data_IF_337634425872
#
_entry.id   IF_337634425872
#
_cell.length_a   1.000
_cell.length_b   1.000
_cell.length_c   1.000
_cell.angle_alpha   90.00
_cell.angle_beta   90.00
_cell.angle_gamma   90.00
#
_symmetry.space_group_name_H-M   'P 1'
#
loop_
_entity.id
_entity.type
_entity.pdbx_description
1 polymer ?
#
# COMPACT_ATOMS: atom_id res chain seq x y z
N UNK A 1 -6.52 16.56 5.68
CA UNK A 1 -5.74 17.83 6.28
C UNK A 1 -4.27 17.42 5.84
N UNK A 2 -3.48 18.47 5.68
CA UNK A 2 -1.95 18.13 5.27
C UNK A 2 -1.19 17.73 5.95
N UNK A 3 -0.24 16.74 6.04
CA UNK A 3 0.92 16.08 6.96
C UNK A 3 1.52 17.55 7.27
N UNK A 4 1.86 17.79 8.64
CA UNK A 4 2.11 18.66 9.74
C UNK A 4 4.11 18.20 9.66
N UNK A 5 4.23 18.97 8.71
CA UNK A 5 5.99 19.02 8.51
C UNK A 5 6.57 19.51 10.11
N UNK A 6 7.59 18.84 11.13
CA UNK A 6 8.39 19.13 11.96
C UNK A 6 9.41 19.70 10.79
N UNK A 7 10.42 20.84 10.95
CA UNK A 7 10.77 21.44 10.55
C UNK A 7 12.30 20.59 10.58
N UNK A 8 12.33 19.93 11.69
CA UNK A 8 13.66 19.59 12.23
C UNK A 8 14.09 17.64 11.68
N UNK A 9 12.66 16.74 10.74
CA UNK A 9 12.66 15.84 10.27
C UNK A 9 12.86 15.35 9.25
N UNK A 10 13.72 14.85 8.97
CA UNK A 10 14.59 14.22 7.61
C UNK A 10 13.57 12.97 7.45
N UNK A 11 12.76 12.73 8.19
CA UNK A 11 11.98 11.32 8.13
C UNK A 11 10.18 11.62 7.95
N UNK A 12 9.71 10.72 7.25
CA UNK A 12 8.27 10.98 6.92
C UNK A 12 7.60 9.34 7.61
N UNK A 13 6.62 9.62 8.17
CA UNK A 13 5.51 8.40 8.87
C UNK A 13 4.49 8.59 8.33
N UNK A 14 3.98 6.86 7.69
CA UNK A 14 3.08 7.10 7.28
C UNK A 14 1.63 6.90 8.35
N UNK A 15 0.91 7.64 8.21
CA UNK A 15 -0.46 7.46 9.03
C UNK A 15 -1.26 6.19 8.49
N UNK A 16 -1.16 5.40 9.58
CA UNK A 16 -1.70 3.74 10.03
C UNK A 16 -3.44 4.24 9.35
N UNK A 17 -4.36 5.13 9.43
CA UNK A 17 -5.59 4.90 9.13
C UNK A 17 -5.42 5.38 7.55
N UNK A 18 -4.64 6.74 6.65
CA UNK A 18 -4.98 6.28 5.27
C UNK A 18 -4.64 5.61 4.83
N UNK A 19 -3.32 4.56 5.36
CA UNK A 19 -2.62 3.33 4.65
C UNK A 19 -3.66 2.08 4.90
N UNK A 20 -4.00 2.21 5.34
CA UNK A 20 -5.13 0.82 5.40
C UNK A 20 -6.93 1.47 4.55
N UNK A 21 -6.49 2.54 4.64
CA UNK A 21 -7.99 2.86 3.66
C UNK A 21 -6.95 2.67 2.27
N UNK A 22 -5.99 2.98 1.98
CA UNK A 22 -5.60 2.71 0.49
C UNK A 22 -5.36 1.10 0.59
N UNK A 23 -4.87 0.68 1.77
CA UNK A 23 -4.99 -0.94 1.19
C UNK A 23 -6.22 -1.41 1.16
N UNK A 24 -7.15 -1.33 2.02
CA UNK A 24 -9.10 -1.68 1.56
C UNK A 24 -9.50 -1.56 0.40
N UNK A 25 -8.62 -0.25 -0.52
CA UNK A 25 -9.23 -0.04 -2.41
C UNK A 25 -8.56 -0.88 -2.97
N UNK A 26 -7.06 -1.54 -2.45
CA UNK A 26 -6.44 -2.40 -3.48
C UNK A 26 -7.00 -3.64 -3.19
N UNK A 27 -7.29 -4.31 -1.92
CA UNK A 27 -8.30 -5.38 -1.30
C UNK A 27 -9.29 -5.30 -2.09
N UNK A 28 -10.44 -4.58 -2.16
CA UNK A 28 -11.61 -4.52 -2.87
C UNK A 28 -11.13 -4.43 -4.63
N UNK A 29 -10.10 -4.33 -4.80
CA UNK A 29 -9.95 -4.53 -6.03
C UNK A 29 -9.90 -6.04 -6.71
N UNK A 30 -8.48 -6.86 -5.79
CA UNK A 30 -8.60 -7.85 -5.76
C UNK A 30 -9.65 -9.09 -6.02
N UNK A 31 -10.65 -8.56 -4.84
CA UNK A 31 -11.76 -9.06 -4.59
C UNK A 31 -12.68 -9.26 -6.05
N UNK A 32 -12.94 -8.04 -6.95
CA UNK A 32 -13.67 -8.24 -7.78
C UNK A 32 -12.94 -8.73 -8.87
N UNK A 33 -11.72 -9.12 -8.80
CA UNK A 33 -10.74 -9.70 -9.90
C UNK A 33 -11.03 -11.17 -9.76
N UNK A 34 -10.60 -12.12 -8.16
CA UNK A 34 -11.25 -12.97 -7.78
C UNK A 34 -12.45 -13.47 -7.75
N UNK A 35 -13.48 -12.65 -7.56
CA UNK A 35 -15.22 -12.78 -8.07
C UNK A 35 -15.08 -12.75 -10.04
N UNK A 36 -14.83 -12.14 -10.31
CA UNK A 36 -15.02 -11.96 -11.91
C UNK A 36 -14.00 -13.33 -12.53
N UNK A 37 -13.00 -13.97 -11.90
CA UNK A 37 -11.91 -15.44 -12.79
C UNK A 37 -13.16 -16.23 -12.27
N UNK A 38 -14.00 -16.30 -10.86
CA UNK A 38 -14.64 -17.41 -10.42
C UNK A 38 -16.15 -17.26 -11.56
N UNK A 39 -16.63 -16.02 -11.46
CA UNK A 39 -17.70 -16.86 -12.61
C UNK A 39 -17.53 -16.88 -13.61
N UNK A 40 -16.12 -16.63 -14.12
CA UNK A 40 -15.26 -17.27 -15.76
C UNK A 40 -15.11 -18.25 -15.32
N UNK A 41 -15.28 -19.34 -14.50
CA UNK A 41 -14.64 -20.48 -14.00
C UNK A 41 -13.03 -20.84 -14.58
N UNK A 42 -12.45 -19.76 -14.48
CA UNK A 42 -10.85 -19.56 -14.72
C UNK A 42 -10.16 -20.24 -13.71
N UNK A 43 -9.29 -21.22 -13.82
CA UNK A 43 -8.28 -21.51 -12.49
C UNK A 43 -7.63 -19.92 -12.11
N UNK A 44 -7.67 -19.72 -10.77
CA UNK A 44 -6.70 -18.67 -10.45
C UNK A 44 -5.87 -18.62 -8.93
N UNK A 45 -4.89 -18.07 -8.69
CA UNK A 45 -4.02 -18.05 -7.42
C UNK A 45 -4.39 -16.93 -6.63
N UNK A 46 -5.08 -17.10 -5.95
CA UNK A 46 -5.33 -15.83 -5.53
C UNK A 46 -4.62 -15.44 -4.14
N UNK A 47 -3.54 -15.76 -3.74
CA UNK A 47 -1.92 -15.28 -3.02
C UNK A 47 -1.53 -14.71 -3.87
N UNK A 48 -0.66 -15.02 -5.15
CA UNK A 48 -0.51 -14.61 -6.59
C UNK A 48 -0.71 -13.94 -6.66
N UNK A 49 -1.81 -13.27 -7.12
CA UNK A 49 -2.75 -12.34 -7.51
C UNK A 49 -2.69 -10.96 -6.55
N UNK A 50 -2.84 -11.19 -5.41
CA UNK A 50 -2.92 -10.36 -4.25
C UNK A 50 -1.79 -9.93 -4.31
N UNK A 51 -0.60 -11.15 -4.47
CA UNK A 51 1.07 -10.24 -3.96
C UNK A 51 1.40 -9.50 -5.51
N UNK A 52 0.93 -9.88 -6.81
CA UNK A 52 1.15 -8.88 -8.07
C UNK A 52 0.52 -8.15 -8.16
N UNK A 53 -0.60 -7.77 -7.43
CA UNK A 53 -1.54 -6.17 -7.91
C UNK A 53 -0.76 -5.43 -6.67
N UNK A 54 -0.52 -5.88 -5.31
CA UNK A 54 0.45 -4.99 -3.99
C UNK A 54 1.53 -4.34 -4.42
N UNK A 55 2.22 -5.55 -5.16
CA UNK A 55 3.23 -4.82 -5.74
C UNK A 55 3.45 -3.83 -6.51
N UNK A 56 2.70 -3.76 -8.17
CA UNK A 56 2.28 -2.97 -8.97
C UNK A 56 1.76 -1.79 -8.15
N UNK A 57 1.09 -1.69 -7.20
CA UNK A 57 0.13 -0.37 -6.93
C UNK A 57 1.33 0.53 -6.10
N UNK A 58 2.47 -0.42 -5.82
CA UNK A 58 3.73 0.35 -5.47
C UNK A 58 3.28 1.68 -4.32
N UNK A 59 2.93 0.85 -3.34
CA UNK A 59 2.39 1.98 -2.59
C UNK A 59 3.07 3.46 -1.92
N UNK A 60 4.43 2.43 -1.72
CA UNK A 60 5.17 2.97 -0.93
C UNK A 60 6.31 4.44 -1.55
N UNK A 61 6.11 3.53 -2.90
CA UNK A 61 6.77 5.22 -4.05
C UNK A 61 5.71 5.87 -4.10
N UNK A 62 4.45 5.84 -4.05
CA UNK A 62 3.35 6.60 -4.37
C UNK A 62 3.01 7.76 -3.39
N UNK A 63 3.47 7.81 -2.31
CA UNK A 63 2.90 8.08 -1.12
C UNK A 63 4.72 9.01 -1.13
N UNK A 64 5.60 8.52 -0.78
CA UNK A 64 6.97 9.11 -1.43
C UNK A 64 6.69 10.55 -2.50
N UNK A 65 6.77 10.48 -3.22
CA UNK A 65 6.28 10.94 -4.58
C UNK A 65 4.85 11.96 -4.05
N UNK A 66 4.11 11.82 -3.78
CA UNK A 66 3.16 12.83 -3.35
C UNK A 66 3.44 13.78 -2.21
N UNK A 67 4.26 12.76 -1.55
CA UNK A 67 4.63 14.14 -0.73
C UNK A 67 5.89 14.75 -0.70
N UNK A 68 6.75 14.47 -1.85
CA UNK A 68 7.81 14.87 -2.21
C UNK A 68 7.39 16.51 -3.20
N UNK A 69 6.60 15.87 -3.92
CA UNK A 69 5.59 16.87 -4.91
C UNK A 69 4.99 17.98 -4.41
N UNK A 70 3.98 17.82 -3.06
CA UNK A 70 3.28 18.72 -2.16
C UNK A 70 4.19 19.40 -1.36
N UNK A 71 5.81 18.87 -0.93
CA UNK A 71 6.22 19.60 0.14
C UNK A 71 7.57 20.04 -0.45
N UNK A 72 8.12 20.11 -1.98
CA UNK A 72 9.01 20.22 -2.29
C UNK A 72 10.26 19.22 -1.31
N UNK A 73 10.38 18.39 -1.71
CA UNK A 73 11.65 17.58 -1.01
C UNK A 73 11.54 16.10 -1.61
N UNK A 74 12.90 15.95 -0.68
CA UNK A 74 13.51 14.56 -1.56
C UNK A 74 13.77 13.35 -1.15
N UNK A 75 12.79 12.88 -0.28
CA UNK A 75 12.85 11.80 0.86
C UNK A 75 12.58 10.56 -0.14
N UNK A 76 13.35 9.27 0.26
CA UNK A 76 13.22 7.52 0.09
C UNK A 76 12.79 6.76 1.11
N UNK A 77 12.68 5.48 0.14
CA UNK A 77 11.85 4.55 1.16
C UNK A 77 13.11 4.32 2.51
N UNK A 78 14.07 4.86 2.68
CA UNK A 78 15.19 4.74 4.07
C UNK A 78 14.74 5.58 5.20
N UNK A 79 13.83 7.19 4.44
CA UNK A 79 13.63 8.09 5.30
C UNK A 79 11.84 7.62 5.72
N UNK A 80 11.49 6.73 5.45
CA UNK A 80 9.96 6.29 6.48
C UNK A 80 10.46 5.56 7.64
N UNK A 81 10.41 6.64 9.20
CA UNK A 81 10.09 6.07 10.31
C UNK A 81 9.72 4.48 10.57
N UNK A 82 8.76 4.46 9.72
CA UNK A 82 8.03 2.93 10.28
C UNK A 82 7.04 2.44 8.98
N UNK A 83 8.49 1.54 8.30
CA UNK A 83 8.81 1.02 7.40
C UNK A 83 8.16 -0.39 7.22
N UNK A 84 8.74 -0.80 8.43
CA UNK A 84 8.17 -2.35 8.81
C UNK A 84 6.90 -2.36 9.39
N UNK A 85 6.52 -1.42 10.15
CA UNK A 85 5.22 -1.32 10.79
C UNK A 85 3.76 -1.49 9.42
N UNK A 86 4.68 -0.78 8.54
CA UNK A 86 3.70 -0.46 7.45
C UNK A 86 3.55 -1.79 6.55
N UNK A 87 5.06 -2.11 6.49
CA UNK A 87 4.83 -3.48 5.84
C UNK A 87 4.14 -4.45 6.37
N UNK A 88 4.17 -4.51 8.40
CA UNK A 88 3.03 -5.39 8.73
C UNK A 88 1.79 -5.41 7.89
N UNK A 89 1.22 -3.94 7.57
CA UNK A 89 -0.17 -4.20 7.18
C UNK A 89 -0.29 -4.67 6.14
N UNK A 90 0.61 -4.64 5.12
CA UNK A 90 0.11 -5.63 3.69
C UNK A 90 0.54 -6.35 4.04
N UNK A 91 1.30 -7.18 5.09
CA UNK A 91 0.80 -8.79 5.10
C UNK A 91 0.05 -8.83 5.27
N UNK A 92 -0.53 -8.54 6.58
CA UNK A 92 -2.04 -8.24 7.05
C UNK A 92 -3.20 -8.62 6.13
N UNK A 93 -2.85 -7.46 4.93
CA UNK A 93 -3.87 -7.69 3.71
C UNK A 93 -3.70 -8.94 2.98
N UNK A 94 -2.59 -9.75 2.75
CA UNK A 94 -2.49 -10.50 2.04
C UNK A 94 -2.52 -11.74 2.98
N UNK A 95 -2.45 -11.68 3.98
CA UNK A 95 -2.96 -12.97 4.44
C UNK A 95 -4.53 -13.62 4.65
N UNK A 96 -5.09 -12.67 4.01
CA UNK A 96 -6.87 -12.46 3.52
C UNK A 96 -6.65 -13.71 2.22
N UNK A 97 -5.99 -13.44 1.49
CA UNK A 97 -5.85 -14.33 0.29
C UNK A 97 -5.44 -15.72 0.31
N UNK A 98 -4.37 -15.60 1.88
CA UNK A 98 -3.53 -16.90 2.08
C UNK A 98 -4.62 -18.01 2.55
N UNK A 99 -5.03 -19.03 1.36
CA UNK A 99 -6.26 -20.00 2.14
C UNK A 99 -5.63 -21.29 2.64
#
# INVERSE_FOLDING_TARGET
>A
MIATLNKSKTALSINKQEFKAALSKIGDGIDKQISSLKKAKQSYDAVEMAREVVTEANIFEAIIEGFNEAEGTNLTLADISNLEQAQGWIDELLEKYTT
#
